data_IF_495416960421
#
_entry.id   IF_495416960421
#
_cell.length_a   1.000
_cell.length_b   1.000
_cell.length_c   1.000
_cell.angle_alpha   90.00
_cell.angle_beta   90.00
_cell.angle_gamma   90.00
#
_symmetry.space_group_name_H-M   'P 1'
#
loop_
_entity.id
_entity.type
_entity.pdbx_description
1 polymer ?
#
# COMPACT_ATOMS: atom_id res chain seq x y z
N UNK A 1 -32.27 21.18 5.25
CA UNK A 1 -32.28 20.44 4.15
C UNK A 1 -31.88 18.92 4.78
N UNK A 2 -32.10 18.04 4.29
CA UNK A 2 -31.52 16.63 4.80
C UNK A 2 -30.02 16.52 4.76
N UNK A 3 -29.40 16.09 6.25
CA UNK A 3 -28.04 15.99 5.85
C UNK A 3 -28.05 14.13 6.14
N UNK A 4 -26.86 13.67 5.85
CA UNK A 4 -26.60 12.87 5.35
C UNK A 4 -26.76 11.28 6.60
N UNK A 5 -26.30 12.09 7.93
CA UNK A 5 -27.19 11.07 8.71
C UNK A 5 -28.03 11.35 8.53
N UNK A 6 -29.08 11.98 8.81
CA UNK A 6 -30.71 11.55 8.99
C UNK A 6 -31.10 10.61 7.64
N UNK A 7 -30.25 10.84 6.28
CA UNK A 7 -30.63 9.40 5.49
C UNK A 7 -30.29 8.17 6.08
N UNK A 8 -29.35 8.48 6.40
CA UNK A 8 -28.64 7.01 6.79
C UNK A 8 -29.69 6.13 7.84
N UNK A 9 -29.83 6.88 8.72
CA UNK A 9 -31.22 6.92 9.73
C UNK A 9 -32.24 6.02 9.36
N UNK A 10 -32.86 6.33 8.48
CA UNK A 10 -33.80 6.26 7.62
C UNK A 10 -33.37 5.18 6.82
N UNK A 11 -32.90 4.89 5.85
CA UNK A 11 -32.36 3.52 5.34
C UNK A 11 -32.02 2.39 6.34
N UNK A 12 -31.85 3.06 7.90
CA UNK A 12 -31.52 1.81 8.53
C UNK A 12 -32.63 1.11 9.34
N UNK A 13 -33.83 2.33 9.38
CA UNK A 13 -35.20 2.19 9.61
C UNK A 13 -35.59 1.16 8.29
N UNK A 14 -35.39 1.43 6.99
CA UNK A 14 -36.05 0.68 5.92
C UNK A 14 -35.58 -0.86 6.25
N UNK A 15 -33.94 -0.32 6.55
CA UNK A 15 -33.83 -2.29 6.68
C UNK A 15 -33.85 -2.92 7.67
N UNK A 16 -34.20 -2.60 8.80
CA UNK A 16 -34.66 -2.93 10.53
C UNK A 16 -36.49 -3.05 10.21
N UNK A 17 -36.99 -2.69 9.33
CA UNK A 17 -38.30 -2.75 9.27
C UNK A 17 -39.08 -4.04 8.64
N UNK A 18 -38.57 -3.42 6.80
CA UNK A 18 -38.79 -4.02 5.92
C UNK A 18 -38.68 -5.51 5.81
N UNK A 19 -39.93 -6.76 6.02
CA UNK A 19 -39.14 -8.17 6.13
C UNK A 19 -38.84 -8.56 4.61
N UNK A 20 -39.34 -8.09 3.80
CA UNK A 20 -38.87 -8.88 2.09
C UNK A 20 -37.79 -7.99 1.35
N UNK A 21 -36.89 -8.49 0.77
CA UNK A 21 -35.89 -8.03 -0.03
C UNK A 21 -36.37 -6.61 -0.90
N UNK A 22 -37.68 -7.54 -1.63
CA UNK A 22 -37.91 -6.51 -2.57
C UNK A 22 -38.35 -5.34 -2.02
N UNK A 23 -38.84 -5.65 -1.35
CA UNK A 23 -39.49 -3.95 -0.29
C UNK A 23 -38.54 -2.97 0.01
N UNK A 24 -37.50 -3.42 0.13
CA UNK A 24 -36.25 -2.91 0.98
C UNK A 24 -35.62 -2.41 -0.18
N UNK A 25 -35.35 -2.99 -1.42
CA UNK A 25 -34.75 -2.33 -2.58
C UNK A 25 -35.66 -1.21 -3.11
N UNK A 26 -36.89 -1.40 -2.87
CA UNK A 26 -37.82 -0.18 -3.50
C UNK A 26 -37.91 0.72 -2.69
N UNK A 27 -38.15 0.79 -1.20
CA UNK A 27 -37.84 1.69 -0.48
C UNK A 27 -36.65 1.94 -0.36
N UNK A 28 -35.74 2.08 0.03
CA UNK A 28 -34.28 2.65 -1.00
C UNK A 28 -34.04 3.31 -2.01
N UNK A 29 -34.56 2.57 -2.87
CA UNK A 29 -34.31 3.26 -4.33
C UNK A 29 -35.14 4.58 -4.29
N UNK A 30 -36.19 4.64 -3.85
CA UNK A 30 -37.25 5.72 -3.86
C UNK A 30 -37.07 6.90 -2.77
N UNK A 31 -36.73 6.52 -1.75
CA UNK A 31 -35.65 7.54 -0.67
C UNK A 31 -34.90 8.21 -1.37
N UNK A 32 -33.69 7.50 -1.90
CA UNK A 32 -32.28 7.83 -2.71
C UNK A 32 -32.53 8.62 -3.76
N UNK A 33 -33.75 8.13 -5.01
CA UNK A 33 -33.93 8.88 -6.07
C UNK A 33 -34.51 10.29 -5.49
N UNK A 34 -35.15 10.87 -4.56
CA UNK A 34 -34.87 12.26 -3.93
C UNK A 34 -33.98 13.13 -4.08
N UNK A 35 -32.83 12.50 -4.03
CA UNK A 35 -31.46 13.24 -3.95
C UNK A 35 -30.68 12.65 -5.02
N UNK A 36 -31.28 12.56 -6.33
CA UNK A 36 -30.54 11.91 -7.36
C UNK A 36 -29.74 13.24 -7.46
N UNK A 37 -30.15 14.32 -7.85
CA UNK A 37 -29.60 15.23 -8.58
C UNK A 37 -28.27 16.36 -7.50
N UNK A 38 -28.30 15.63 -5.95
CA UNK A 38 -27.97 16.10 -5.27
C UNK A 38 -26.23 15.34 -4.68
N UNK A 39 -25.45 14.97 -5.52
CA UNK A 39 -24.22 14.20 -5.90
C UNK A 39 -23.20 14.25 -4.80
N UNK A 40 -23.12 15.54 -3.70
CA UNK A 40 -22.24 15.46 -2.85
C UNK A 40 -22.76 15.02 -1.40
N UNK A 41 -24.90 14.91 -1.73
CA UNK A 41 -25.37 14.77 -0.19
C UNK A 41 -24.92 12.85 0.07
N UNK A 42 -25.01 12.36 -1.67
CA UNK A 42 -25.35 10.76 -1.70
C UNK A 42 -23.93 10.42 -1.78
N UNK A 43 -22.85 10.81 -2.32
CA UNK A 43 -20.78 10.66 -1.67
C UNK A 43 -21.02 10.53 -0.25
N UNK A 44 -21.74 11.66 1.09
CA UNK A 44 -21.49 11.65 2.28
C UNK A 44 -22.65 10.50 2.53
N UNK A 45 -23.39 10.22 2.30
CA UNK A 45 -24.57 8.75 2.57
C UNK A 45 -23.48 7.58 2.19
N UNK A 46 -22.78 7.69 1.08
CA UNK A 46 -22.05 6.26 0.55
C UNK A 46 -21.12 5.89 1.35
N UNK A 47 -20.10 7.20 1.86
CA UNK A 47 -19.30 7.24 2.89
C UNK A 47 -19.34 6.70 4.35
N UNK A 48 -20.58 7.33 4.74
CA UNK A 48 -21.20 6.75 6.08
C UNK A 48 -21.63 5.44 6.20
N UNK A 49 -21.85 5.02 5.06
CA UNK A 49 -22.02 3.25 4.85
C UNK A 49 -21.17 2.61 4.74
N UNK A 50 -20.25 2.87 4.24
CA UNK A 50 -18.84 1.86 3.31
C UNK A 50 -18.60 0.54 4.44
N UNK A 51 -18.53 -0.24 3.99
CA UNK A 51 -17.80 -1.98 4.61
C UNK A 51 -18.96 -2.17 5.24
N UNK A 52 -20.34 -1.59 5.38
CA UNK A 52 -21.69 -2.12 6.11
C UNK A 52 -22.47 -2.57 5.33
N UNK A 53 -23.76 -3.73 5.49
CA UNK A 53 -24.27 -4.67 4.55
C UNK A 53 -25.43 -3.89 4.28
N UNK A 54 -25.66 -2.22 4.73
CA UNK A 54 -26.37 -1.16 4.11
C UNK A 54 -25.72 -0.42 3.04
N UNK A 55 -24.44 -0.86 2.62
CA UNK A 55 -24.16 -0.09 1.46
C UNK A 55 -24.05 -1.10 0.60
N UNK A 56 -24.10 -2.27 0.36
CA UNK A 56 -24.22 -3.02 -0.67
C UNK A 56 -25.60 -3.21 -0.73
N UNK A 57 -26.65 -3.07 0.27
CA UNK A 57 -27.99 -2.97 -0.26
C UNK A 57 -28.38 -1.72 -0.97
N UNK A 58 -27.72 -0.54 -0.41
CA UNK A 58 -27.94 0.55 -1.27
C UNK A 58 -27.18 0.68 -2.97
N UNK A 59 -26.04 0.32 -3.16
CA UNK A 59 -25.58 -0.18 -4.47
C UNK A 59 -26.10 -1.13 -5.46
N UNK A 60 -27.27 -2.26 -4.69
CA UNK A 60 -28.22 -2.84 -5.40
C UNK A 60 -29.20 -2.37 -5.72
N UNK A 61 -29.94 -1.16 -4.85
CA UNK A 61 -31.15 -0.83 -5.31
C UNK A 61 -31.09 0.38 -6.04
N UNK A 62 -29.42 0.86 -6.22
CA UNK A 62 -29.79 2.02 -7.29
C UNK A 62 -28.08 1.92 -7.57
N UNK A 63 -28.07 1.28 -8.72
CA UNK A 63 -26.74 1.04 -9.72
C UNK A 63 -26.38 1.82 -9.76
N UNK A 64 -26.71 3.25 -10.37
CA UNK A 64 -25.80 4.44 -11.15
C UNK A 64 -25.00 4.94 -9.82
N UNK A 65 -25.02 4.68 -8.35
CA UNK A 65 -24.52 4.74 -7.31
C UNK A 65 -23.00 4.39 -7.51
N UNK A 66 -22.51 2.95 -7.85
CA UNK A 66 -21.89 2.04 -8.11
C UNK A 66 -20.45 2.96 -9.23
N UNK A 67 -21.05 3.97 -9.52
CA UNK A 67 -19.84 4.75 -10.40
C UNK A 67 -19.61 6.07 -9.59
N UNK A 68 -20.50 6.66 -8.81
CA UNK A 68 -20.06 7.41 -7.49
C UNK A 68 -19.28 6.98 -6.40
N UNK A 69 -19.73 5.38 -5.82
CA UNK A 69 -18.51 4.38 -5.07
C UNK A 69 -16.82 4.71 -5.77
N UNK A 70 -17.04 4.95 -6.45
CA UNK A 70 -15.75 3.70 -7.85
C UNK A 70 -14.96 5.37 -7.65
N UNK A 71 -15.86 6.60 -7.82
CA UNK A 71 -14.96 8.18 -7.84
C UNK A 71 -14.81 8.51 -6.14
N UNK A 72 -15.42 8.19 -5.02
CA UNK A 72 -15.10 8.64 -3.66
C UNK A 72 -13.97 7.58 -3.56
N UNK A 73 -13.89 6.18 -3.90
CA UNK A 73 -12.50 5.34 -3.56
C UNK A 73 -11.47 6.06 -4.34
N UNK A 74 -11.57 6.53 -5.70
CA UNK A 74 -10.20 7.11 -6.51
C UNK A 74 -9.94 8.31 -5.79
N UNK A 75 -10.77 8.98 -5.51
CA UNK A 75 -10.37 10.66 -4.44
C UNK A 75 -9.80 10.57 -3.28
N UNK A 76 -10.18 9.28 -2.47
CA UNK A 76 -9.70 8.85 -0.96
C UNK A 76 -8.54 8.31 -1.59
N UNK A 77 -8.19 7.45 -2.34
CA UNK A 77 -7.01 7.23 -2.70
C UNK A 77 -5.85 8.52 -3.20
N UNK A 78 -6.27 9.20 -3.93
CA UNK A 78 -5.56 10.58 -3.58
C UNK A 78 -5.57 10.91 -2.35
N UNK A 79 -6.23 11.51 -1.61
CA UNK A 79 -6.26 12.29 -0.32
C UNK A 79 -5.35 11.51 0.98
N UNK A 80 -5.55 10.14 0.73
CA UNK A 80 -4.60 9.46 1.19
C UNK A 80 -3.23 8.97 0.66
N UNK A 81 -2.62 9.56 -0.52
CA UNK A 81 -1.59 10.01 -0.74
C UNK A 81 -0.58 11.53 -0.60
N UNK A 82 -2.43 12.93 -0.17
CA UNK A 82 -2.07 13.77 0.24
C UNK A 82 -1.64 14.05 1.74
N UNK A 83 -2.62 12.95 2.46
CA UNK A 83 -2.19 13.29 3.75
C UNK A 83 -1.37 12.33 4.61
N UNK A 84 -0.45 11.49 4.04
CA UNK A 84 0.91 10.68 4.44
C UNK A 84 1.97 11.72 4.15
N UNK A 85 1.74 13.05 3.69
CA UNK A 85 2.92 13.78 4.00
C UNK A 85 3.59 13.64 5.79
N UNK A 86 3.81 12.36 6.13
CA UNK A 86 5.30 12.70 6.48
C UNK A 86 6.34 13.96 6.26
N UNK A 87 6.78 14.64 7.54
CA UNK A 87 7.61 16.17 7.34
C UNK A 87 8.25 16.05 6.31
N UNK A 88 8.20 16.74 5.28
CA UNK A 88 8.90 17.61 4.00
C UNK A 88 10.31 17.45 3.80
N UNK A 89 10.90 16.22 3.87
CA UNK A 89 12.50 15.64 3.53
C UNK A 89 13.01 16.51 2.60
N UNK A 90 14.04 18.03 3.32
CA UNK A 90 14.73 18.54 2.30
C UNK A 90 15.17 17.73 1.40
N UNK A 91 15.22 18.54 -0.01
CA UNK A 91 15.95 17.88 -1.18
C UNK A 91 17.10 17.81 -1.02
N UNK A 92 18.35 18.30 0.29
CA UNK A 92 19.14 18.50 0.26
C UNK A 92 20.10 17.62 0.80
N UNK A 93 18.99 16.51 1.37
CA UNK A 93 19.41 15.23 2.50
C UNK A 93 20.11 14.22 1.84
N UNK A 94 19.87 14.08 0.29
CA UNK A 94 20.07 12.94 -0.37
C UNK A 94 20.97 12.73 -1.48
N UNK A 95 22.41 12.80 -1.39
CA UNK A 95 23.62 13.00 -2.18
C UNK A 95 24.15 11.16 -2.68
N UNK A 96 25.05 11.62 -3.82
CA UNK A 96 26.34 10.60 -4.14
C UNK A 96 27.41 10.97 -3.87
N UNK A 97 27.96 10.09 -3.69
CA UNK A 97 29.60 9.89 -3.00
C UNK A 97 30.07 8.70 -3.84
N UNK A 98 30.69 9.48 -5.00
CA UNK A 98 31.25 8.78 -6.71
C UNK A 98 30.30 8.12 -7.29
N UNK A 99 30.81 6.82 -7.73
CA UNK A 99 30.07 5.96 -8.38
C UNK A 99 28.48 5.24 -8.19
N UNK A 100 27.35 5.59 -8.08
CA UNK A 100 26.15 4.77 -7.74
C UNK A 100 25.78 3.92 -8.92
N UNK A 101 25.02 2.53 -8.04
CA UNK A 101 24.06 1.52 -9.11
C UNK A 101 23.14 2.80 -10.17
N UNK A 102 22.93 1.70 -11.39
CA UNK A 102 22.05 2.64 -12.33
C UNK A 102 20.52 2.64 -11.27
N UNK A 103 20.60 1.35 -10.21
CA UNK A 103 18.84 1.76 -9.27
C UNK A 103 18.85 2.29 -8.39
N UNK A 104 19.91 2.98 -7.91
CA UNK A 104 20.39 3.84 -6.85
C UNK A 104 19.90 4.94 -7.74
N UNK A 105 20.64 5.37 -8.76
CA UNK A 105 20.56 6.54 -9.72
C UNK A 105 18.67 6.99 -10.45
N UNK A 106 18.34 5.57 -11.01
CA UNK A 106 16.66 5.84 -11.30
C UNK A 106 15.90 6.10 -9.63
N UNK A 107 16.27 5.35 -8.64
CA UNK A 107 15.37 5.49 -7.45
C UNK A 107 15.67 7.18 -7.04
N UNK A 108 16.84 7.84 -6.95
CA UNK A 108 16.75 9.16 -6.86
C UNK A 108 16.33 10.26 -7.52
N UNK A 109 16.59 9.76 -9.15
CA UNK A 109 15.57 10.55 -10.25
C UNK A 109 13.97 10.46 -9.97
N UNK A 110 13.60 9.64 -10.00
CA UNK A 110 11.84 9.46 -9.96
C UNK A 110 11.37 10.11 -8.68
N UNK A 111 11.88 9.72 -7.59
CA UNK A 111 12.19 10.46 -6.00
C UNK A 111 11.97 12.04 -6.86
N UNK A 112 13.06 12.29 -6.95
CA UNK A 112 12.94 13.89 -7.47
C UNK A 112 12.00 14.48 -8.48
N UNK A 113 11.48 13.77 -9.49
CA UNK A 113 11.22 14.43 -10.41
C UNK A 113 9.72 13.75 -10.70
N UNK A 114 9.43 12.69 -9.77
CA UNK A 114 8.06 12.10 -10.15
C UNK A 114 7.14 11.73 -9.04
N UNK A 115 8.29 10.65 -8.33
CA UNK A 115 7.51 10.14 -6.89
C UNK A 115 6.97 10.62 -5.60
N UNK A 116 8.50 11.59 -5.62
CA UNK A 116 8.58 11.91 -4.02
C UNK A 116 8.11 11.40 -2.89
N UNK A 117 6.62 11.58 -1.90
CA UNK A 117 6.82 10.64 -1.01
C UNK A 117 6.36 9.45 -1.43
N UNK A 118 6.09 9.18 -2.29
CA UNK A 118 5.48 7.31 -2.87
C UNK A 118 6.60 6.56 -3.47
N UNK A 119 8.27 7.04 -3.51
CA UNK A 119 9.00 6.58 -4.04
C UNK A 119 9.32 5.11 -2.80
N UNK A 120 9.12 5.48 -1.23
CA UNK A 120 9.33 3.67 -0.74
C UNK A 120 8.43 3.07 -1.06
N UNK A 121 7.09 3.39 -1.49
CA UNK A 121 6.02 2.01 -1.41
C UNK A 121 6.06 1.77 -2.79
N UNK A 122 5.96 2.46 -4.18
CA UNK A 122 6.49 2.44 -5.52
C UNK A 122 7.85 1.31 -5.72
N UNK A 123 9.09 1.89 -4.89
CA UNK A 123 10.20 0.72 -5.23
C UNK A 123 9.96 -0.34 -4.47
N UNK A 124 9.89 -0.18 -2.93
CA UNK A 124 9.04 -1.29 -2.55
C UNK A 124 7.93 -2.58 -3.12
N UNK A 125 6.92 -1.92 -3.85
CA UNK A 125 6.29 -2.63 -4.74
C UNK A 125 6.90 -3.13 -5.92
N UNK A 126 7.98 -2.93 -6.48
CA UNK A 126 8.48 -3.22 -7.55
C UNK A 126 9.50 -4.58 -7.42
N UNK A 127 9.79 -4.25 -6.07
CA UNK A 127 10.80 -5.37 -5.77
C UNK A 127 10.10 -6.64 -5.59
N UNK A 128 8.82 -6.33 -4.77
CA UNK A 128 8.16 -8.01 -4.59
C UNK A 128 7.65 -7.88 -5.67
N UNK A 129 7.10 -7.53 -6.76
CA UNK A 129 6.22 -8.45 -7.96
C UNK A 129 7.46 -8.86 -8.86
N UNK A 130 8.83 -8.23 -8.41
CA UNK A 130 9.87 -8.75 -9.45
C UNK A 130 10.22 -10.33 -8.90
N UNK A 131 10.42 -10.39 -7.76
CA UNK A 131 10.29 -11.66 -6.57
C UNK A 131 9.17 -12.67 -6.97
N UNK A 132 8.17 -12.08 -7.42
CA UNK A 132 6.72 -12.87 -7.39
C UNK A 132 7.08 -13.54 -8.94
N UNK A 133 7.07 -12.73 -9.54
CA UNK A 133 7.58 -12.80 -11.38
C UNK A 133 8.35 -14.00 -11.57
N UNK A 134 9.61 -13.81 -10.77
CA UNK A 134 11.03 -14.94 -10.92
C UNK A 134 10.27 -16.09 -10.10
N UNK A 135 9.57 -16.27 -9.40
CA UNK A 135 8.61 -17.45 -8.53
C UNK A 135 9.49 -18.22 -7.89
N UNK A 136 10.76 -17.36 -7.38
CA UNK A 136 11.81 -17.13 -6.07
C UNK A 136 11.11 -18.13 -4.85
N UNK A 137 11.34 -19.25 -4.69
CA UNK A 137 10.44 -19.77 -3.51
C UNK A 137 11.02 -20.37 -2.02
N UNK A 138 12.66 -20.44 -2.64
CA UNK A 138 13.30 -20.91 -1.32
C UNK A 138 14.77 -20.33 -1.05
N UNK A 139 15.05 -20.18 0.05
CA UNK A 139 16.25 -19.36 1.23
C UNK A 139 17.22 -18.87 -0.27
N UNK A 140 17.74 -20.21 -0.42
CA UNK A 140 19.10 -20.84 -0.99
C UNK A 140 19.13 -19.59 -2.53
N UNK A 141 17.89 -19.96 -3.25
CA UNK A 141 17.58 -19.07 -4.77
C UNK A 141 17.17 -17.44 -4.39
N UNK A 142 16.60 -17.05 -3.44
CA UNK A 142 16.73 -15.83 -2.77
C UNK A 142 17.98 -15.48 -2.77
N UNK A 143 18.99 -16.05 -1.72
CA UNK A 143 20.67 -15.45 -1.16
C UNK A 143 21.40 -15.36 -2.60
N UNK A 144 21.07 -16.58 -3.71
CA UNK A 144 22.07 -16.36 -4.96
C UNK A 144 21.57 -15.20 -5.91
N UNK A 145 20.20 -14.84 -5.43
CA UNK A 145 19.49 -13.15 -6.60
C UNK A 145 20.68 -12.50 -6.02
N UNK A 146 19.89 -12.43 -4.44
CA UNK A 146 20.61 -10.83 -3.87
C UNK A 146 22.06 -11.10 -3.67
N UNK A 147 23.42 -12.22 -3.85
CA UNK A 147 24.24 -11.72 -3.73
C UNK A 147 24.69 -11.39 -5.36
N UNK A 148 24.10 -11.60 -6.44
CA UNK A 148 24.15 -10.95 -7.54
C UNK A 148 23.84 -10.32 -7.85
N UNK A 149 22.55 -9.56 -7.86
CA UNK A 149 21.95 -8.25 -7.98
C UNK A 149 21.96 -7.33 -7.13
N UNK A 150 22.32 -7.68 -5.49
CA UNK A 150 22.20 -6.48 -4.86
C UNK A 150 23.35 -6.30 -4.22
N UNK A 151 23.73 -7.20 -3.27
CA UNK A 151 24.97 -7.55 -2.38
C UNK A 151 25.14 -8.68 -1.64
N UNK A 152 25.86 -8.77 -0.56
CA UNK A 152 26.10 -10.38 0.53
C UNK A 152 24.79 -10.31 1.45
N UNK A 153 24.35 -11.21 1.09
CA UNK A 153 23.15 -11.65 1.64
C UNK A 153 23.51 -12.76 3.07
N UNK A 154 23.34 -12.55 4.22
CA UNK A 154 23.04 -13.74 5.57
C UNK A 154 22.04 -13.32 6.33
N UNK A 155 21.44 -14.73 6.86
CA UNK A 155 20.18 -14.63 7.56
C UNK A 155 20.98 -14.27 8.51
N UNK A 156 20.61 -13.92 9.76
CA UNK A 156 20.99 -13.17 11.14
C UNK A 156 20.47 -13.76 12.28
N UNK A 157 19.55 -13.82 11.78
CA UNK A 157 18.26 -14.22 12.99
C UNK A 157 17.14 -15.09 12.33
N UNK A 158 16.46 -16.39 12.83
CA UNK A 158 15.43 -16.85 12.14
C UNK A 158 14.16 -16.32 12.71
N UNK A 159 14.36 -15.79 13.86
CA UNK A 159 12.83 -15.36 14.91
C UNK A 159 13.41 -13.95 15.32
N UNK A 160 13.15 -12.84 15.34
CA UNK A 160 12.31 -12.44 13.95
C UNK A 160 13.27 -12.13 12.82
N UNK A 161 12.54 -13.40 11.74
CA UNK A 161 13.35 -13.39 10.57
C UNK A 161 14.84 -11.94 9.99
N UNK A 162 15.65 -11.91 9.98
CA UNK A 162 16.87 -10.75 10.05
C UNK A 162 17.69 -10.94 9.07
N UNK A 163 17.61 -10.39 7.95
CA UNK A 163 18.30 -10.57 6.66
C UNK A 163 19.35 -9.04 7.07
N UNK A 164 20.54 -9.60 6.74
CA UNK A 164 21.80 -8.45 6.42
C UNK A 164 22.10 -9.08 4.77
N UNK A 165 22.27 -7.53 4.63
CA UNK A 165 22.66 -7.23 3.04
C UNK A 165 24.26 -6.36 3.11
N UNK A 166 25.18 -6.95 2.98
CA UNK A 166 26.67 -6.32 2.75
C UNK A 166 26.75 -5.77 1.73
N UNK A 167 27.21 -4.10 1.16
CA UNK A 167 27.51 -3.98 -0.14
C UNK A 167 26.27 -3.73 -1.01
N UNK A 168 25.31 -3.12 -0.49
CA UNK A 168 23.75 -3.98 -1.59
C UNK A 168 23.91 -1.94 -2.00
N UNK A 169 24.06 -2.69 -3.40
CA UNK A 169 24.53 -1.75 -4.37
C UNK A 169 23.02 -0.67 -5.11
N UNK A 170 21.98 -0.78 -4.09
CA UNK A 170 20.64 0.12 -4.25
C UNK A 170 20.79 1.00 -3.09
N UNK A 171 22.00 0.89 -2.16
CA UNK A 171 22.52 2.65 -1.13
C UNK A 171 24.10 2.51 -1.29
N UNK A 172 24.75 1.74 -2.18
CA UNK A 172 25.82 1.78 -2.01
C UNK A 172 26.52 3.34 -2.83
N UNK A 173 27.61 4.12 -2.16
CA UNK A 173 27.80 5.35 -2.43
C UNK A 173 26.66 6.38 -2.36
N UNK A 174 25.34 6.49 -1.67
CA UNK A 174 24.46 6.85 -1.28
C UNK A 174 24.58 7.37 0.40
N UNK A 175 23.79 8.65 0.35
CA UNK A 175 23.72 9.52 1.32
C UNK A 175 22.31 9.67 1.85
N UNK A 176 21.51 9.41 2.82
CA UNK A 176 20.09 9.85 3.07
C UNK A 176 20.37 9.81 4.76
N UNK A 177 19.04 10.57 4.88
CA UNK A 177 18.67 10.78 6.40
C UNK A 177 17.80 9.28 6.97
N UNK A 178 17.21 8.57 5.85
CA UNK A 178 16.12 7.70 5.86
C UNK A 178 16.89 6.31 5.46
N UNK A 179 16.45 5.48 5.84
CA UNK A 179 16.89 3.72 4.93
C UNK A 179 16.14 4.03 3.70
N UNK A 180 17.14 3.23 2.36
CA UNK A 180 16.76 3.31 1.14
C UNK A 180 16.29 2.46 0.22
N UNK A 181 17.18 1.17 0.70
CA UNK A 181 16.81 -0.03 0.08
C UNK A 181 15.68 -0.54 0.21
N UNK A 182 14.60 0.30 -0.78
CA UNK A 182 12.68 -0.10 -0.52
C UNK A 182 12.85 -1.36 -1.76
N UNK A 183 13.75 -1.48 -2.77
CA UNK A 183 13.36 -2.46 -3.90
C UNK A 183 14.17 -3.93 -3.37
N UNK A 184 14.86 -3.87 -2.43
CA UNK A 184 15.85 -5.06 -1.77
C UNK A 184 14.86 -5.41 -0.64
N UNK A 185 14.40 -4.55 -0.12
CA UNK A 185 13.37 -4.94 1.24
C UNK A 185 11.58 -5.80 0.59
N UNK A 186 11.53 -5.23 -0.71
CA UNK A 186 10.55 -5.65 -1.51
C UNK A 186 10.48 -6.77 -2.09
N UNK A 187 11.51 -7.05 -2.58
CA UNK A 187 12.10 -8.12 -3.09
C UNK A 187 11.80 -9.29 -1.96
N UNK A 188 12.57 -9.49 -0.89
CA UNK A 188 13.15 -10.13 0.33
C UNK A 188 11.28 -10.47 0.45
N UNK A 189 10.73 -9.52 0.32
CA UNK A 189 8.87 -9.42 0.93
C UNK A 189 8.40 -10.46 -0.11
N UNK A 190 8.65 -10.38 -1.27
CA UNK A 190 7.28 -11.52 -1.99
C UNK A 190 8.48 -12.50 -2.34
N UNK A 191 9.84 -12.63 -1.87
CA UNK A 191 10.32 -14.24 -2.05
C UNK A 191 9.87 -14.75 -0.74
N UNK A 192 9.63 -14.39 0.59
CA UNK A 192 9.00 -14.92 1.46
C UNK A 192 7.41 -15.07 1.83
N UNK A 193 6.71 -14.31 0.25
CA UNK A 193 5.85 -14.66 0.38
C UNK A 193 5.34 -16.03 -0.72
N UNK A 194 6.10 -16.52 -1.40
CA UNK A 194 6.30 -17.63 -2.46
C UNK A 194 6.68 -18.32 -1.39
N UNK A 195 7.67 -18.53 -0.52
CA UNK A 195 8.47 -19.69 0.35
C UNK A 195 7.05 -20.06 1.00
N UNK A 196 6.56 -19.19 1.77
CA UNK A 196 5.14 -19.58 2.23
C UNK A 196 3.85 -20.08 1.39
N UNK A 197 3.95 -19.76 0.58
CA UNK A 197 2.43 -20.73 -0.87
C UNK A 197 1.65 -19.08 -0.74
N UNK A 198 1.90 -17.87 -0.35
CA UNK A 198 1.17 -16.86 -0.05
C UNK A 198 0.32 -16.91 1.13
N UNK A 199 0.25 -17.50 1.86
CA UNK A 199 0.00 -18.11 2.78
C UNK A 199 -0.45 -16.96 4.44
N UNK A 200 0.45 -15.84 4.22
CA UNK A 200 0.09 -14.70 4.94
C UNK A 200 1.16 -13.92 3.90
N UNK A 201 0.66 -12.56 4.66
CA UNK A 201 1.39 -11.14 3.76
C UNK A 201 2.70 -10.90 4.65
N UNK A 202 3.67 -10.55 3.74
CA UNK A 202 5.06 -10.46 4.13
C UNK A 202 5.44 -8.88 4.02
N UNK A 203 5.89 -8.16 5.04
CA UNK A 203 6.28 -7.02 5.35
C UNK A 203 7.62 -6.99 5.73
N UNK A 204 8.53 -6.32 5.23
CA UNK A 204 9.80 -6.40 5.60
C UNK A 204 10.22 -4.68 5.78
N UNK A 205 10.54 -4.55 6.94
CA UNK A 205 11.52 -3.20 7.20
C UNK A 205 12.87 -2.72 7.31
N UNK A 206 13.32 -2.43 6.65
CA UNK A 206 14.94 -1.59 6.69
C UNK A 206 14.90 -1.14 7.70
N UNK A 207 15.53 -1.91 8.96
CA UNK A 207 16.38 -1.07 10.19
C UNK A 207 17.55 -0.48 10.29
N UNK A 208 18.76 -0.67 9.61
CA UNK A 208 20.03 -0.21 9.73
C UNK A 208 20.47 0.03 7.34
N UNK A 209 20.87 0.81 7.29
CA UNK A 209 21.36 1.41 5.98
C UNK A 209 22.69 1.56 5.62
N UNK A 210 23.62 1.50 5.00
CA UNK A 210 24.57 2.08 4.21
C UNK A 210 24.42 3.55 4.09
N UNK A 211 23.24 3.85 3.09
CA UNK A 211 23.12 5.31 3.22
C UNK A 211 23.16 6.33 4.23
N UNK A 212 22.50 5.65 5.21
CA UNK A 212 22.15 6.52 6.60
C UNK A 212 23.80 6.49 7.78
N UNK A 213 24.77 5.99 7.15
CA UNK A 213 26.09 5.40 7.70
C UNK A 213 26.31 4.37 8.72
N UNK A 214 25.51 3.41 8.19
CA UNK A 214 25.69 2.28 9.16
C UNK A 214 26.42 1.11 8.37
N UNK A 215 26.88 0.64 9.26
CA UNK A 215 28.33 -0.94 8.37
C UNK A 215 27.49 -1.81 7.05
N UNK A 216 25.81 -1.98 7.28
CA UNK A 216 25.53 -2.46 6.72
C UNK A 216 23.76 -2.45 6.58
N UNK A 217 23.21 -3.29 5.52
CA UNK A 217 21.52 -3.32 5.54
C UNK A 217 21.19 -4.01 6.31
N UNK A 218 20.17 -3.78 7.25
CA UNK A 218 19.42 -4.76 7.63
C UNK A 218 18.07 -4.67 7.83
N UNK A 219 17.29 -5.68 7.52
CA UNK A 219 16.59 -6.05 7.30
C UNK A 219 15.33 -7.12 8.05
N UNK A 220 14.44 -6.72 8.71
CA UNK A 220 13.36 -7.94 9.58
C UNK A 220 11.67 -7.91 8.81
N UNK A 221 11.55 -8.90 8.62
CA UNK A 221 10.55 -9.65 8.27
C UNK A 221 9.24 -9.43 9.06
N UNK A 222 8.47 -8.99 8.74
CA UNK A 222 7.00 -9.26 9.93
C UNK A 222 6.13 -10.18 8.84
N UNK A 223 5.41 -10.73 10.19
CA UNK A 223 3.88 -11.34 9.12
C UNK A 223 2.83 -11.29 9.26
N UNK A 224 1.87 -10.90 8.79
CA UNK A 224 0.66 -10.62 9.05
C UNK A 224 -0.37 -11.69 8.38
N UNK A 225 -1.60 -12.06 9.11
CA UNK A 225 -2.12 -13.42 9.12
C UNK A 225 -3.26 -12.85 7.86
N UNK A 226 -3.78 -13.04 6.70
CA UNK A 226 -4.80 -13.01 5.72
C UNK A 226 -6.04 -13.72 6.07
N UNK A 227 -6.53 -13.11 7.17
CA UNK A 227 -8.12 -13.39 7.84
C UNK A 227 -9.31 -14.17 6.81
#
# INVERSE_FOLDING_TARGET
MANATAIVEMLRIIDNRAKFMGIKLTMIKNLLEKYKDNKELLKEVLKETEGTKLHDLILEACPYLRDLDKEIKAEEARIKISAEEEKPLKLEDYGFVGKVSLLAYIREYMRKYYLRANTKKVFYQIGKDYAILLNINNYDEMKKFIDTEFGEMEIEKPEPLTIIVRDNKECKNCTSPEPVCYVTAGFIAGCLENIVNRKYIVDVVEKKCLAVGDPYCLFVANRTVIL
#
